data_IF_175877078577
#
_entry.id   IF_175877078577
#
_cell.length_a   1.000
_cell.length_b   1.000
_cell.length_c   1.000
_cell.angle_alpha   90.00
_cell.angle_beta   90.00
_cell.angle_gamma   90.00
#
_symmetry.space_group_name_H-M   'P 1'
#
loop_
_entity.id
_entity.type
_entity.pdbx_description
1 polymer ?
#
# COMPACT_ATOMS: atom_id res chain seq x y z
N UNK A 1 18.98 33.86 -16.11
CA UNK A 1 18.90 32.72 -15.42
C UNK A 1 20.54 32.71 -14.70
N UNK A 2 20.54 32.70 -13.19
CA UNK A 2 21.47 33.27 -12.80
C UNK A 2 22.51 32.29 -12.27
N UNK A 3 23.46 32.37 -12.23
CA UNK A 3 24.63 31.67 -11.77
C UNK A 3 24.36 30.48 -10.64
N UNK A 4 23.57 30.81 -9.50
CA UNK A 4 22.99 30.52 -8.09
C UNK A 4 21.78 29.33 -8.98
N UNK A 5 21.16 29.51 -9.80
CA UNK A 5 19.97 28.74 -10.50
C UNK A 5 20.60 27.58 -10.97
N UNK A 6 21.55 27.90 -11.60
CA UNK A 6 22.52 26.30 -12.50
C UNK A 6 23.43 25.84 -10.82
N UNK A 7 23.64 26.52 -10.37
CA UNK A 7 24.57 25.65 -9.30
C UNK A 7 23.51 24.60 -8.20
N UNK A 8 22.65 25.74 -7.97
CA UNK A 8 21.57 24.73 -7.27
C UNK A 8 20.76 23.63 -8.08
N UNK A 9 20.38 24.06 -9.42
CA UNK A 9 20.03 22.89 -10.03
C UNK A 9 20.90 21.98 -10.19
N UNK A 10 22.12 22.12 -10.80
CA UNK A 10 23.39 20.63 -10.86
C UNK A 10 23.69 19.81 -9.32
N UNK A 11 23.25 20.23 -8.60
CA UNK A 11 23.77 19.82 -7.00
C UNK A 11 22.16 18.77 -7.06
N UNK A 12 20.85 19.75 -7.24
CA UNK A 12 19.50 18.73 -7.62
C UNK A 12 19.80 17.61 -8.02
N UNK A 13 20.33 17.36 -9.77
CA UNK A 13 20.22 16.53 -10.31
C UNK A 13 21.51 15.65 -9.88
N UNK A 14 22.60 16.07 -9.47
CA UNK A 14 23.15 15.14 -8.78
C UNK A 14 22.68 14.27 -7.78
N UNK A 15 22.16 14.85 -6.70
CA UNK A 15 21.48 14.83 -5.62
C UNK A 15 20.24 13.62 -5.92
N UNK A 16 19.53 13.84 -7.15
CA UNK A 16 19.08 13.00 -7.60
C UNK A 16 19.75 11.56 -7.97
N UNK A 17 20.68 11.87 -9.13
CA UNK A 17 21.56 10.71 -9.93
C UNK A 17 21.83 9.25 -8.79
N UNK A 18 22.40 10.11 -7.58
CA UNK A 18 23.12 9.56 -6.16
C UNK A 18 21.72 9.14 -5.90
N UNK A 19 20.45 9.15 -5.56
CA UNK A 19 19.61 8.84 -4.92
C UNK A 19 19.67 7.79 -5.10
N UNK A 20 18.93 7.50 -6.92
CA UNK A 20 18.34 6.44 -7.59
C UNK A 20 19.65 5.82 -7.46
N UNK A 21 20.90 5.85 -7.78
CA UNK A 21 21.87 4.68 -7.76
C UNK A 21 22.20 3.63 -6.09
N UNK A 22 21.78 4.53 -5.24
CA UNK A 22 22.29 4.33 -4.20
C UNK A 22 20.48 3.32 -4.21
N UNK A 23 19.31 4.08 -4.24
CA UNK A 23 18.37 3.31 -4.12
C UNK A 23 17.93 2.48 -4.53
N UNK A 24 18.50 1.61 -5.81
CA UNK A 24 18.68 0.26 -6.31
C UNK A 24 19.45 -0.63 -5.67
N UNK A 25 19.87 -0.57 -4.51
CA UNK A 25 20.18 -1.31 -3.45
C UNK A 25 19.33 -1.76 -2.69
N UNK A 26 19.15 -2.93 -2.56
CA UNK A 26 18.23 -3.90 -1.70
C UNK A 26 19.29 -3.97 -0.51
N UNK A 27 18.54 -3.80 0.89
CA UNK A 27 18.93 -3.81 2.21
C UNK A 27 19.31 -5.58 1.71
N UNK A 28 20.50 -5.92 2.84
CA UNK A 28 20.87 -7.51 2.86
C UNK A 28 19.83 -8.29 2.90
N UNK A 29 20.19 -9.47 2.33
CA UNK A 29 19.08 -10.31 2.49
C UNK A 29 18.78 -11.04 3.63
N UNK A 30 20.04 -11.08 4.70
CA UNK A 30 19.92 -11.47 5.93
C UNK A 30 18.57 -10.17 6.83
N UNK A 31 18.65 -9.21 6.37
CA UNK A 31 17.77 -8.04 6.94
C UNK A 31 16.58 -8.18 6.67
N UNK A 32 15.94 -8.69 5.26
CA UNK A 32 15.06 -8.91 4.41
C UNK A 32 13.62 -10.07 4.97
N UNK A 33 15.00 -11.54 5.11
CA UNK A 33 14.48 -12.40 5.29
C UNK A 33 14.32 -12.65 6.79
N UNK A 34 14.06 -12.26 7.49
CA UNK A 34 14.18 -12.13 8.69
C UNK A 34 13.07 -13.37 9.27
N UNK A 35 13.37 -14.15 10.08
CA UNK A 35 12.15 -14.99 10.96
C UNK A 35 11.16 -14.55 11.58
N UNK A 36 11.22 -13.63 12.05
CA UNK A 36 10.21 -13.16 12.85
C UNK A 36 9.49 -12.00 12.27
N UNK A 37 9.83 -12.07 10.79
CA UNK A 37 9.34 -10.78 9.92
C UNK A 37 7.57 -10.76 10.70
N UNK A 38 6.97 -9.47 10.44
CA UNK A 38 6.07 -8.59 10.60
C UNK A 38 4.99 -8.98 9.43
N UNK A 39 4.10 -10.06 8.90
CA UNK A 39 3.55 -10.08 7.84
C UNK A 39 2.24 -9.36 8.09
N UNK A 40 3.03 -8.23 7.09
CA UNK A 40 1.75 -7.45 6.63
C UNK A 40 0.66 -7.51 5.68
N UNK A 41 1.11 -9.02 4.89
CA UNK A 41 -0.10 -9.22 4.70
C UNK A 41 -1.40 -10.27 5.49
N UNK A 42 -0.88 -10.74 6.55
CA UNK A 42 -1.50 -11.28 7.19
C UNK A 42 -2.67 -10.63 7.86
N UNK A 43 -4.12 -10.88 7.01
CA UNK A 43 -5.59 -10.19 7.24
C UNK A 43 -5.95 -8.95 6.61
N UNK A 44 -4.96 -8.90 5.94
CA UNK A 44 -5.05 -7.55 4.78
C UNK A 44 -6.51 -7.02 4.73
N UNK A 45 -7.19 -8.22 4.00
CA UNK A 45 -8.65 -8.06 3.55
C UNK A 45 -9.92 -8.41 4.94
N UNK A 46 -9.39 -8.69 6.63
CA UNK A 46 -10.55 -9.49 7.30
C UNK A 46 -11.48 -8.26 7.54
N UNK A 47 -11.45 -7.09 7.47
CA UNK A 47 -12.55 -6.25 7.54
C UNK A 47 -13.42 -6.36 6.40
N UNK A 48 -12.82 -5.85 5.46
CA UNK A 48 -13.59 -5.91 3.81
C UNK A 48 -14.61 -7.50 3.66
N UNK A 49 -13.89 -8.46 3.92
CA UNK A 49 -14.67 -9.76 4.44
C UNK A 49 -16.25 -10.06 5.37
N UNK A 50 -15.80 -9.48 6.49
CA UNK A 50 -16.98 -9.13 7.43
C UNK A 50 -18.09 -7.99 6.80
N UNK A 51 -17.28 -7.33 5.97
CA UNK A 51 -17.89 -5.93 5.56
C UNK A 51 -19.23 -7.08 4.60
N UNK A 52 -18.30 -7.37 3.40
CA UNK A 52 -19.31 -7.87 2.28
C UNK A 52 -20.41 -8.90 3.14
N UNK A 53 -20.15 -9.62 4.13
CA UNK A 53 -20.85 -10.91 5.01
C UNK A 53 -21.84 -10.03 5.16
N UNK A 54 -21.65 -8.71 5.87
CA UNK A 54 -22.90 -7.78 6.62
C UNK A 54 -23.95 -7.56 5.37
N UNK A 55 -23.39 -7.07 4.32
CA UNK A 55 -24.07 -6.60 3.31
C UNK A 55 -24.91 -7.97 2.92
N UNK A 56 -24.51 -8.78 2.91
CA UNK A 56 -24.73 -10.14 2.01
C UNK A 56 -26.39 -10.52 2.93
N UNK A 57 -26.06 -10.19 4.31
CA UNK A 57 -26.96 -10.81 5.36
C UNK A 57 -28.28 -9.70 5.31
N UNK A 58 -27.89 -8.61 5.13
CA UNK A 58 -28.74 -7.66 5.30
C UNK A 58 -29.84 -7.85 3.63
N UNK A 59 -28.94 -7.83 2.20
CA UNK A 59 -29.85 -8.11 0.95
C UNK A 59 -30.48 -9.81 1.77
N UNK A 60 -30.28 -10.69 1.70
CA UNK A 60 -30.73 -11.78 2.10
C UNK A 60 -32.43 -11.53 2.99
N UNK A 61 -31.86 -10.90 3.98
CA UNK A 61 -33.24 -10.29 5.16
C UNK A 61 -34.44 -9.50 4.58
N UNK A 62 -33.75 -8.51 3.08
CA UNK A 62 -34.59 -7.71 2.79
C UNK A 62 -35.29 -8.63 1.66
N UNK A 63 -34.47 -9.36 0.96
CA UNK A 63 -35.40 -10.52 0.15
C UNK A 63 -36.53 -11.24 0.73
N UNK A 64 -35.76 -11.52 1.78
CA UNK A 64 -37.37 -12.65 2.73
C UNK A 64 -38.47 -11.85 2.95
N UNK A 65 -38.52 -10.59 3.57
CA UNK A 65 -39.72 -9.39 3.62
C UNK A 65 -40.41 -9.18 2.72
N UNK A 66 -39.78 -9.38 1.35
CA UNK A 66 -40.41 -9.03 0.11
C UNK A 66 -40.80 -10.04 -0.20
N UNK A 67 -40.46 -11.55 0.12
CA UNK A 67 -41.00 -12.82 -0.16
C UNK A 67 -42.26 -12.89 0.64
N UNK A 68 -42.34 -12.52 1.83
CA UNK A 68 -43.65 -12.71 2.58
C UNK A 68 -44.83 -11.12 2.38
N UNK A 69 -44.42 -10.08 2.14
CA UNK A 69 -44.71 -9.31 1.99
C UNK A 69 -45.64 -8.79 0.42
N UNK A 70 -45.18 -9.55 -0.21
CA UNK A 70 -46.25 -9.42 -1.51
C UNK A 70 -46.91 -10.46 -1.69
#
# INVERSE_FOLDING_TARGET
MDLNTFVFGGITLVSLAIFFYFGRFRASSKQRDREDRIDWGKNRFGYLRILLLAMLCILVIALIIRMFTS
#
